data_IF_244085701085
#
_entry.id   IF_244085701085
#
_cell.length_a   1.000
_cell.length_b   1.000
_cell.length_c   1.000
_cell.angle_alpha   90.00
_cell.angle_beta   90.00
_cell.angle_gamma   90.00
#
_symmetry.space_group_name_H-M   'P 1'
#
loop_
_entity.id
_entity.type
_entity.pdbx_description
1 polymer ?
#
# COMPACT_ATOMS: atom_id res chain seq x y z
N UNK A 1 -4.94 -0.15 -9.55
CA UNK A 1 -4.52 -1.42 -9.39
C UNK A 1 -3.17 -1.62 -9.82
N UNK A 2 -2.07 -1.96 -8.81
CA UNK A 2 -1.20 -2.43 -8.83
C UNK A 2 -0.99 -2.87 -10.28
N UNK A 3 0.22 -2.45 -10.79
CA UNK A 3 0.67 -3.18 -12.01
C UNK A 3 2.20 -3.49 -12.44
N UNK A 4 2.88 -2.68 -11.80
CA UNK A 4 4.83 -2.82 -11.62
C UNK A 4 4.95 -2.02 -10.24
N UNK A 5 5.71 -3.19 -9.83
CA UNK A 5 6.69 -2.78 -8.65
C UNK A 5 8.58 -2.75 -8.77
N UNK A 6 8.86 -1.96 -8.84
CA UNK A 6 10.65 -1.69 -9.16
C UNK A 6 11.31 -1.14 -8.40
N UNK A 7 12.59 -2.03 -7.48
CA UNK A 7 13.35 -1.61 -6.11
C UNK A 7 14.36 -1.88 -6.58
N UNK A 8 15.14 -1.04 -6.21
CA UNK A 8 17.19 -1.37 -6.26
C UNK A 8 17.53 -0.54 -5.08
N UNK A 9 18.71 -1.40 -4.77
CA UNK A 9 19.05 -0.89 -3.50
C UNK A 9 18.42 -0.81 -2.32
N UNK A 10 17.82 -2.10 -1.85
CA UNK A 10 17.23 -1.81 -0.86
C UNK A 10 17.16 -3.55 -0.09
N UNK A 11 17.73 -3.64 0.97
CA UNK A 11 17.81 -4.73 1.77
C UNK A 11 18.55 -6.52 1.27
N UNK A 12 17.91 -7.22 0.88
CA UNK A 12 18.77 -8.20 0.08
C UNK A 12 18.39 -7.57 -1.43
N UNK A 13 18.13 -6.82 -2.13
CA UNK A 13 18.10 -6.26 -3.22
C UNK A 13 19.12 -5.02 -3.63
N UNK A 14 20.36 -6.00 -4.29
CA UNK A 14 21.55 -4.88 -4.52
C UNK A 14 20.98 -4.08 -5.96
N UNK A 15 20.53 -4.78 -7.31
CA UNK A 15 20.53 -4.05 -8.50
C UNK A 15 18.92 -4.56 -8.01
N UNK A 16 18.35 -3.35 -9.04
CA UNK A 16 16.82 -3.64 -9.40
C UNK A 16 16.31 -4.76 -9.86
N UNK A 17 15.04 -4.95 -9.44
CA UNK A 17 14.48 -5.93 -9.30
C UNK A 17 12.73 -5.31 -9.71
N UNK A 18 11.95 -6.31 -10.81
CA UNK A 18 11.30 -5.77 -10.84
C UNK A 18 9.85 -6.89 -10.69
N UNK A 19 8.62 -6.93 -10.01
CA UNK A 19 8.09 -7.20 -9.79
C UNK A 19 6.35 -6.92 -11.08
N UNK A 20 6.01 -7.72 -12.00
CA UNK A 20 5.34 -7.09 -12.98
C UNK A 20 3.14 -8.06 -12.85
N UNK A 21 2.45 -7.77 -12.79
CA UNK A 21 1.36 -8.23 -12.62
C UNK A 21 1.45 -8.38 -14.34
N UNK A 22 1.90 -8.04 -15.61
CA UNK A 22 1.81 -8.11 -16.53
C UNK A 22 1.05 -9.48 -17.59
N UNK A 23 -0.21 -9.63 -18.05
CA UNK A 23 -0.60 -11.27 -18.18
C UNK A 23 0.21 -11.47 -19.44
N UNK A 24 1.03 -12.88 -19.31
CA UNK A 24 1.31 -13.63 -20.71
C UNK A 24 -0.10 -14.00 -21.12
N UNK A 25 0.31 -14.08 -22.76
CA UNK A 25 -0.55 -14.28 -23.80
C UNK A 25 -1.16 -15.83 -23.73
N UNK A 26 -1.03 -16.51 -22.35
CA UNK A 26 -1.18 -17.69 -21.55
C UNK A 26 -3.08 -18.36 -21.43
N UNK A 27 -3.64 -18.98 -21.78
CA UNK A 27 -4.69 -19.47 -21.99
C UNK A 27 -5.51 -19.75 -20.08
N UNK A 28 -4.56 -19.15 -19.16
CA UNK A 28 -5.39 -19.44 -18.08
C UNK A 28 -6.46 -18.07 -17.65
N UNK A 29 -7.91 -18.58 -18.90
CA UNK A 29 -9.10 -16.91 -18.69
C UNK A 29 -9.07 -17.02 -17.10
N UNK A 30 -8.99 -17.83 -15.76
CA UNK A 30 -9.57 -17.10 -14.59
C UNK A 30 -8.76 -15.98 -13.70
N UNK A 31 -7.54 -15.82 -13.90
CA UNK A 31 -6.62 -14.65 -13.37
C UNK A 31 -6.39 -13.52 -14.03
N UNK A 32 -7.22 -13.41 -15.54
CA UNK A 32 -7.11 -12.25 -16.09
C UNK A 32 -8.02 -11.05 -16.07
N UNK A 33 -7.22 -9.70 -15.74
CA UNK A 33 -7.90 -8.72 -15.69
C UNK A 33 -8.05 -7.72 -17.62
N UNK A 34 -9.14 -8.40 -18.41
CA UNK A 34 -8.76 -7.52 -19.56
C UNK A 34 -9.46 -5.94 -18.59
N UNK A 35 -9.23 -4.83 -19.38
CA UNK A 35 -9.35 -3.43 -18.83
C UNK A 35 -9.19 -2.46 -19.79
N UNK A 36 -10.12 -2.06 -20.24
CA UNK A 36 -10.23 -0.32 -21.31
C UNK A 36 -9.64 0.70 -20.25
N UNK A 37 -8.70 1.19 -20.80
CA UNK A 37 -7.85 2.22 -19.40
C UNK A 37 -8.65 4.01 -20.03
N UNK A 38 -8.58 4.79 -19.51
CA UNK A 38 -9.34 6.02 -18.90
C UNK A 38 -9.04 6.59 -20.86
N UNK A 39 -7.71 6.26 -21.47
CA UNK A 39 -7.28 6.43 -22.58
C UNK A 39 -7.61 5.69 -23.63
N UNK A 40 -8.59 5.01 -23.56
CA UNK A 40 -9.16 3.38 -24.66
C UNK A 40 -8.06 2.62 -24.96
N UNK A 41 -6.77 2.43 -24.39
CA UNK A 41 -5.78 1.92 -24.48
C UNK A 41 -6.42 0.29 -23.89
N UNK A 42 -6.62 -0.66 -24.56
CA UNK A 42 -6.91 -2.21 -24.20
C UNK A 42 -5.66 -2.89 -23.00
N UNK A 43 -5.59 -3.17 -22.22
CA UNK A 43 -4.27 -3.63 -20.87
C UNK A 43 -4.93 -5.11 -20.84
N UNK A 44 -4.03 -5.88 -20.83
CA UNK A 44 -4.10 -7.52 -19.71
C UNK A 44 -2.75 -7.33 -18.67
N UNK A 45 -3.82 -7.59 -17.29
CA UNK A 45 -3.04 -7.63 -16.03
C UNK A 45 -3.45 -9.01 -15.65
N UNK A 46 -2.98 -9.69 -14.75
CA UNK A 46 -3.46 -10.68 -13.57
C UNK A 46 -4.25 -10.06 -12.40
N UNK A 47 -5.39 -10.51 -12.07
CA UNK A 47 -5.88 -10.02 -10.78
C UNK A 47 -5.24 -10.75 -9.75
N UNK A 48 -4.85 -11.74 -9.63
CA UNK A 48 -3.71 -12.43 -8.50
C UNK A 48 -2.65 -12.46 -8.39
N UNK A 49 -1.67 -12.82 -7.99
CA UNK A 49 0.11 -13.66 -8.11
C UNK A 49 0.28 -13.91 -6.83
N UNK A 50 1.20 -14.47 -6.60
CA UNK A 50 1.49 -15.47 -5.61
C UNK A 50 3.34 -15.86 -5.50
N UNK A 51 4.38 -15.02 -5.06
CA UNK A 51 5.04 -15.38 -4.80
C UNK A 51 6.04 -16.28 -4.24
N UNK A 52 6.75 -17.61 -4.54
CA UNK A 52 7.60 -18.35 -4.27
C UNK A 52 9.11 -18.35 -4.60
N UNK A 53 9.28 -19.48 -3.32
CA UNK A 53 10.76 -19.22 -3.39
C UNK A 53 12.02 -19.49 -2.15
N UNK A 54 12.94 -20.20 -1.93
CA UNK A 54 13.46 -20.73 -0.99
C UNK A 54 13.95 -19.55 -0.27
N UNK A 55 14.14 -19.95 1.33
CA UNK A 55 14.37 -19.30 2.29
C UNK A 55 15.53 -18.10 1.94
N UNK A 56 15.40 -16.96 2.89
CA UNK A 56 16.00 -16.08 2.69
C UNK A 56 15.91 -15.36 1.09
N UNK A 57 15.39 -16.03 0.17
CA UNK A 57 15.06 -15.35 -1.50
C UNK A 57 14.51 -13.63 -1.93
N UNK A 58 14.23 -13.15 -0.20
CA UNK A 58 13.81 -11.46 -0.49
C UNK A 58 12.61 -11.67 -0.43
N UNK A 59 11.86 -12.50 -0.55
CA UNK A 59 9.90 -12.67 -0.91
C UNK A 59 9.81 -11.52 -0.06
N UNK A 60 10.11 -11.72 1.55
CA UNK A 60 9.39 -10.62 2.52
C UNK A 60 9.86 -9.47 2.14
N UNK A 61 11.08 -9.21 1.65
CA UNK A 61 11.89 -7.62 1.69
C UNK A 61 10.52 -6.90 0.36
N UNK A 62 10.62 -7.83 -0.59
CA UNK A 62 9.50 -7.30 -1.62
C UNK A 62 8.28 -6.90 -0.95
N UNK A 63 7.74 -7.43 -0.72
CA UNK A 63 6.45 -6.95 0.62
C UNK A 63 6.61 -6.23 1.51
N UNK A 64 7.85 -6.34 2.22
CA UNK A 64 8.36 -5.10 3.27
C UNK A 64 8.06 -3.69 2.41
N UNK A 65 9.21 -3.61 1.08
CA UNK A 65 9.62 -2.88 0.26
C UNK A 65 8.24 -1.80 -0.03
N UNK A 66 7.35 -2.54 -0.81
CA UNK A 66 6.01 -1.39 -1.30
C UNK A 66 5.56 -1.32 0.02
N UNK A 67 5.46 -1.56 1.25
CA UNK A 67 4.71 -1.37 2.45
C UNK A 67 5.00 -0.48 2.88
N UNK A 68 6.49 -0.20 2.76
CA UNK A 68 7.10 1.07 3.59
C UNK A 68 7.37 2.08 2.92
N UNK A 69 7.15 1.45 1.36
CA UNK A 69 6.94 2.56 0.28
C UNK A 69 6.05 3.31 0.51
N UNK A 70 4.96 2.64 0.66
CA UNK A 70 3.31 3.34 1.02
C UNK A 70 3.16 4.05 2.30
N UNK A 71 3.80 3.48 3.46
CA UNK A 71 3.78 3.93 4.57
C UNK A 71 4.68 5.48 4.28
N UNK A 72 5.33 5.41 3.71
CA UNK A 72 6.05 6.77 3.31
C UNK A 72 5.46 7.76 2.87
N UNK A 73 5.00 7.52 1.71
CA UNK A 73 3.65 8.47 0.97
C UNK A 73 2.69 8.55 1.84
N UNK A 74 2.34 8.29 2.83
CA UNK A 74 0.99 8.44 3.56
C UNK A 74 1.33 9.35 4.57
N UNK A 75 2.39 8.68 5.52
CA UNK A 75 2.84 9.15 7.01
C UNK A 75 3.44 10.42 6.86
N UNK A 76 4.28 10.43 5.93
CA UNK A 76 5.52 11.65 6.02
C UNK A 76 6.35 12.10 7.26
N UNK A 77 7.45 11.90 6.96
CA UNK A 77 8.50 11.84 8.08
C UNK A 77 8.43 13.23 8.87
N UNK A 78 8.28 13.81 10.04
CA UNK A 78 8.86 15.00 10.69
C UNK A 78 9.80 15.31 10.25
N UNK A 79 10.26 17.05 10.08
CA UNK A 79 11.46 17.67 9.84
C UNK A 79 12.88 16.88 9.97
N UNK A 80 13.87 16.79 9.18
CA UNK A 80 15.26 16.06 9.93
C UNK A 80 14.77 14.88 10.21
N UNK A 81 14.14 14.21 10.47
CA UNK A 81 13.49 12.99 10.67
C UNK A 81 14.53 11.82 9.65
N UNK A 82 14.91 11.19 10.31
CA UNK A 82 15.49 9.95 9.32
C UNK A 82 14.54 9.59 8.18
N UNK A 83 14.47 9.20 6.94
CA UNK A 83 13.71 8.61 5.84
C UNK A 83 14.04 6.76 6.58
N UNK A 84 12.97 6.63 7.08
CA UNK A 84 12.78 4.90 7.88
C UNK A 84 13.08 3.79 6.58
N UNK A 85 12.41 4.10 5.35
CA UNK A 85 12.65 3.45 4.09
C UNK A 85 13.93 3.23 3.47
N UNK A 86 15.15 4.07 3.93
CA UNK A 86 15.92 4.18 3.31
C UNK A 86 16.89 3.07 4.19
N UNK A 87 16.96 1.86 3.93
CA UNK A 87 17.50 0.48 4.08
C UNK A 87 18.19 0.09 3.14
N UNK A 88 19.41 0.69 2.32
CA UNK A 88 19.97 0.09 1.30
C UNK A 88 21.00 -1.40 1.65
N UNK A 89 21.28 -2.12 0.39
CA UNK A 89 22.05 -3.53 0.35
C UNK A 89 23.36 -3.51 1.37
N UNK A 90 23.64 -3.83 2.38
CA UNK A 90 24.57 -3.46 3.19
C UNK A 90 25.76 -4.59 2.69
N UNK A 91 25.32 -5.63 2.45
CA UNK A 91 26.78 -6.59 1.89
C UNK A 91 27.72 -6.40 1.12
N UNK A 92 27.74 -5.07 0.14
CA UNK A 92 29.05 -4.03 -0.32
C UNK A 92 28.59 -2.60 -0.48
N UNK A 93 29.99 -2.74 -0.10
CA UNK A 93 30.54 -1.48 0.29
C UNK A 93 30.32 -0.33 -0.43
N UNK A 94 30.33 -0.59 -1.84
CA UNK A 94 30.31 0.25 -2.96
C UNK A 94 28.61 0.65 -2.88
N UNK A 95 27.93 0.01 -2.12
CA UNK A 95 26.32 0.23 -2.28
C UNK A 95 26.14 0.20 -1.40
N UNK A 96 26.39 0.13 -0.56
CA UNK A 96 25.79 0.29 0.90
C UNK A 96 25.81 2.14 1.56
N UNK A 97 26.08 2.84 0.62
CA UNK A 97 25.25 4.51 1.12
C UNK A 97 25.10 4.89 -0.76
N UNK A 98 24.46 4.03 -1.20
CA UNK A 98 23.96 4.60 -2.28
C UNK A 98 22.91 5.21 -2.17
N UNK A 99 21.86 5.85 -3.18
CA UNK A 99 20.38 5.93 -3.24
C UNK A 99 19.99 4.28 -3.16
N UNK A 100 18.61 4.39 -2.58
CA UNK A 100 17.18 3.59 -2.90
C UNK A 100 16.77 4.02 -3.70
N UNK A 101 16.11 2.70 -4.58
CA UNK A 101 15.18 3.40 -5.88
C UNK A 101 13.97 2.47 -5.71
N UNK A 102 12.77 3.10 -5.61
CA UNK A 102 11.24 2.88 -5.69
C UNK A 102 10.59 3.34 -7.03
N UNK A 103 9.68 2.46 -7.88
CA UNK A 103 8.88 3.06 -8.70
C UNK A 103 7.55 1.96 -8.62
N UNK A 104 6.58 2.42 -8.73
CA UNK A 104 5.04 2.03 -8.86
C UNK A 104 4.62 2.20 -10.09
N UNK A 105 4.07 1.48 -10.70
CA UNK A 105 3.24 1.61 -11.99
C UNK A 105 2.08 1.22 -11.61
N UNK A 106 0.93 1.88 -11.78
CA UNK A 106 -0.33 1.40 -11.49
C UNK A 106 -1.68 2.26 -12.28
N UNK A 107 -2.61 1.65 -12.12
CA UNK A 107 -4.19 2.06 -12.82
C UNK A 107 -4.45 3.28 -11.94
N UNK A 108 -4.41 4.69 -11.55
CA UNK A 108 -5.19 5.86 -10.77
C UNK A 108 -6.53 6.26 -11.31
N UNK A 109 -6.32 7.91 -10.26
CA UNK A 109 -7.85 8.04 -11.18
C UNK A 109 -8.26 8.18 -12.36
N UNK A 110 -9.43 8.10 -12.86
CA UNK A 110 -10.08 8.42 -14.28
C UNK A 110 -9.32 7.09 -14.92
N UNK A 111 -9.19 5.94 -14.12
CA UNK A 111 -8.96 4.55 -15.42
C UNK A 111 -7.41 5.14 -15.98
N UNK A 112 -6.41 6.03 -15.49
CA UNK A 112 -5.34 6.22 -16.24
C UNK A 112 -4.58 5.24 -15.95
N UNK A 113 -2.87 4.98 -16.89
CA UNK A 113 -1.95 4.14 -15.92
C UNK A 113 -1.24 5.71 -15.39
N UNK A 114 -0.40 5.60 -14.57
CA UNK A 114 0.24 6.49 -13.59
C UNK A 114 1.53 5.49 -13.32
N UNK A 115 3.14 6.04 -13.32
CA UNK A 115 4.31 5.89 -13.06
C UNK A 115 4.80 6.71 -11.91
N UNK A 116 4.78 6.23 -11.03
CA UNK A 116 5.61 6.65 -9.41
C UNK A 116 6.57 6.62 -9.06
N UNK A 117 7.71 7.06 -9.16
CA UNK A 117 9.01 6.82 -8.88
C UNK A 117 9.91 7.88 -8.09
N UNK A 118 10.76 7.16 -7.05
CA UNK A 118 11.53 8.00 -6.17
C UNK A 118 12.85 7.73 -5.87
N UNK A 119 14.27 8.35 -5.69
CA UNK A 119 15.24 8.09 -4.94
C UNK A 119 15.27 8.61 -3.73
N UNK A 120 15.80 7.69 -2.18
CA UNK A 120 16.00 7.86 -1.14
C UNK A 120 17.72 7.73 -0.66
N UNK A 121 18.44 8.46 -0.02
CA UNK A 121 19.35 8.33 0.09
C UNK A 121 19.74 9.19 1.87
N UNK A 122 19.92 8.11 2.79
CA UNK A 122 20.03 8.82 4.56
C UNK A 122 18.70 9.39 4.66
N UNK A 123 18.93 10.65 4.87
CA UNK A 123 17.75 11.25 5.36
C UNK A 123 16.60 12.36 4.21
N UNK A 124 17.27 11.88 2.91
CA UNK A 124 17.24 13.09 1.84
C UNK A 124 16.48 12.34 0.77
N UNK A 125 15.11 12.91 0.29
CA UNK A 125 14.75 12.20 -1.06
C UNK A 125 15.32 12.88 -2.62
N UNK A 126 16.02 12.40 -2.79
CA UNK A 126 17.11 12.88 -3.98
C UNK A 126 16.30 13.32 -5.72
N UNK A 127 15.01 12.61 -5.43
CA UNK A 127 14.48 12.20 -7.21
C UNK A 127 13.12 11.88 -6.70
N UNK A 128 12.52 12.20 -7.46
CA UNK A 128 10.79 12.12 -7.09
C UNK A 128 10.05 12.75 -8.74
N UNK A 129 8.93 11.89 -9.06
CA UNK A 129 8.75 12.25 -10.52
C UNK A 129 7.31 11.11 -10.36
N UNK A 130 6.29 11.64 -10.98
CA UNK A 130 4.81 11.52 -11.31
C UNK A 130 4.48 11.27 -12.66
N UNK A 131 4.56 10.85 -13.48
CA UNK A 131 4.32 10.73 -14.53
C UNK A 131 2.51 9.98 -15.15
N UNK A 132 1.80 10.44 -15.83
CA UNK A 132 0.69 9.64 -16.00
C UNK A 132 0.35 9.42 -17.73
N UNK A 133 -0.40 8.84 -18.07
CA UNK A 133 -1.22 8.48 -19.39
C UNK A 133 -2.52 9.03 -20.01
N UNK A 134 -2.64 10.17 -19.48
CA UNK A 134 -4.18 10.55 -20.47
C UNK A 134 -4.79 10.05 -21.70
N UNK A 135 -3.77 10.18 -22.71
CA UNK A 135 -3.64 9.85 -23.88
C UNK A 135 -2.48 8.89 -24.11
N UNK A 136 -2.34 8.65 -25.50
CA UNK A 136 -0.62 7.69 -25.68
C UNK A 136 0.41 8.36 -25.00
N UNK A 137 0.55 9.31 -25.30
CA UNK A 137 1.63 10.52 -24.81
C UNK A 137 1.71 10.25 -23.49
N UNK A 138 3.24 10.28 -22.52
CA UNK A 138 3.46 10.07 -21.21
C UNK A 138 3.49 12.11 -21.02
N UNK A 139 2.76 12.26 -19.62
CA UNK A 139 2.64 13.76 -19.49
C UNK A 139 3.25 13.46 -17.89
N UNK A 140 4.30 14.46 -17.74
CA UNK A 140 4.53 15.13 -16.36
C UNK A 140 3.66 15.62 -15.79
N UNK A 141 3.34 15.22 -14.31
CA UNK A 141 2.17 15.85 -13.12
C UNK A 141 3.25 16.29 -12.43
N UNK A 142 4.44 16.11 -11.85
CA UNK A 142 5.55 16.88 -11.05
C UNK A 142 6.47 16.12 -11.02
N UNK A 143 7.38 16.90 -11.11
CA UNK A 143 9.42 16.77 -10.68
C UNK A 143 9.90 17.46 -9.51
N UNK A 144 10.53 16.85 -8.70
CA UNK A 144 11.49 17.37 -7.40
C UNK A 144 12.56 18.20 -7.98
N UNK A 145 12.45 19.22 -8.36
CA UNK A 145 13.97 20.06 -7.97
C UNK A 145 14.92 20.56 -7.21
N UNK A 146 15.80 19.84 -6.38
CA UNK A 146 16.97 20.06 -5.48
C UNK A 146 17.37 21.36 -6.13
N UNK A 147 17.69 22.65 -4.55
CA UNK A 147 18.44 24.01 -5.11
C UNK A 147 19.82 23.43 -4.37
N UNK A 148 20.46 23.99 -5.01
CA UNK A 148 22.31 24.08 -4.71
C UNK A 148 22.23 24.56 -3.35
N UNK A 149 22.81 24.23 -1.88
CA UNK A 149 23.34 24.92 -1.09
C UNK A 149 22.18 24.98 -0.09
N UNK A 150 21.02 24.82 -0.29
CA UNK A 150 19.82 24.35 0.60
C UNK A 150 19.10 22.53 0.92
N UNK A 151 19.97 22.46 2.02
CA UNK A 151 19.74 20.95 2.23
C UNK A 151 18.81 20.46 2.86
N UNK A 152 17.61 21.46 3.20
CA UNK A 152 16.42 20.97 4.11
C UNK A 152 14.97 21.33 3.11
N UNK A 153 15.13 22.66 1.80
CA UNK A 153 13.87 22.82 1.57
C UNK A 153 14.22 22.52 -0.28
N UNK A 154 13.64 21.54 -0.74
CA UNK A 154 13.69 21.45 -1.84
C UNK A 154 12.18 21.49 -2.68
N UNK A 155 11.92 21.62 -3.67
CA UNK A 155 10.97 22.40 -4.66
C UNK A 155 10.72 21.19 -5.76
N UNK A 156 9.11 21.16 -4.93
CA UNK A 156 8.06 20.08 -6.50
C UNK A 156 7.64 21.25 -7.61
N UNK A 157 7.63 20.83 -9.00
CA UNK A 157 7.52 21.40 -10.06
C UNK A 157 6.58 20.58 -10.39
N UNK A 158 5.71 21.16 -10.72
CA UNK A 158 4.03 20.89 -11.65
C UNK A 158 4.14 21.01 -12.88
N UNK A 159 3.47 19.98 -13.94
CA UNK A 159 3.48 20.03 -15.18
C UNK A 159 2.89 20.97 -15.72
N UNK A 160 3.20 20.95 -17.00
CA UNK A 160 2.39 21.99 -18.18
C UNK A 160 1.26 22.51 -18.32
N UNK A 161 0.65 21.25 -18.01
CA UNK A 161 -0.61 21.37 -17.85
C UNK A 161 -1.66 21.90 -16.04
N UNK A 162 -0.75 22.17 -14.97
CA UNK A 162 -0.52 22.91 -13.83
C UNK A 162 0.30 24.30 -13.58
N UNK A 163 0.48 24.67 -15.34
CA UNK A 163 1.03 26.17 -14.75
C UNK A 163 2.36 26.45 -14.16
N UNK A 164 2.76 24.98 -14.14
CA UNK A 164 4.28 25.23 -13.53
C UNK A 164 4.50 25.64 -12.18
N UNK A 165 3.12 25.67 -11.44
CA UNK A 165 3.46 25.87 -9.79
C UNK A 165 4.42 25.29 -9.21
N UNK A 166 5.20 26.10 -7.93
CA UNK A 166 6.32 25.74 -7.36
C UNK A 166 5.62 25.40 -6.04
N UNK A 167 5.50 24.18 -5.51
CA UNK A 167 5.03 23.79 -4.22
C UNK A 167 6.78 23.76 -3.44
N UNK A 168 6.72 24.13 -1.76
CA UNK A 168 7.93 23.91 -1.11
C UNK A 168 7.72 22.61 -0.33
N UNK A 169 8.72 21.76 -0.07
CA UNK A 169 8.66 20.51 0.60
C UNK A 169 10.18 20.32 1.01
N UNK A 170 9.90 19.94 2.24
CA UNK A 170 11.05 19.37 3.07
C UNK A 170 12.25 18.36 2.60
N UNK A 171 13.12 18.30 2.34
CA UNK A 171 14.71 17.41 1.71
C UNK A 171 13.68 16.08 2.06
N UNK A 172 13.29 15.58 3.54
CA UNK A 172 12.71 14.57 3.45
C UNK A 172 11.42 13.92 3.51
N UNK A 173 10.83 14.79 2.90
CA UNK A 173 9.56 14.54 2.66
C UNK A 173 8.95 14.43 1.20
N UNK A 174 8.10 13.77 0.97
CA UNK A 174 7.71 13.56 -0.33
C UNK A 174 6.46 14.48 -1.16
N UNK A 175 6.71 15.25 -2.27
CA UNK A 175 6.02 16.24 -2.73
C UNK A 175 4.68 15.59 -3.00
N UNK A 176 4.34 14.38 -3.02
CA UNK A 176 3.04 13.93 -3.05
C UNK A 176 2.24 13.70 -2.06
N UNK A 177 3.28 13.21 -1.19
CA UNK A 177 2.61 13.83 0.61
C UNK A 177 1.82 15.28 0.85
N UNK A 178 2.21 16.19 0.13
CA UNK A 178 1.69 17.74 0.64
C UNK A 178 0.12 17.33 -0.19
N UNK A 179 -0.51 16.56 -1.00
CA UNK A 179 -1.14 16.49 -1.13
C UNK A 179 -2.73 15.93 -1.16
N UNK A 180 -1.46 14.92 0.41
CA UNK A 180 -2.88 14.47 1.08
C UNK A 180 -3.45 15.64 2.23
N UNK A 181 -2.89 17.14 2.52
CA UNK A 181 -3.40 17.88 3.68
C UNK A 181 -2.84 19.41 3.32
N UNK A 182 -1.77 19.69 2.82
CA UNK A 182 -1.11 20.59 2.51
C UNK A 182 -1.54 21.73 1.42
N UNK A 183 -1.65 20.86 0.14
CA UNK A 183 -2.19 21.57 -1.21
C UNK A 183 -3.30 20.89 -1.81
N UNK A 184 -3.99 21.61 -1.86
CA UNK A 184 -5.31 21.13 -2.93
C UNK A 184 -5.10 21.10 -4.07
N UNK A 185 -5.50 19.33 -4.94
CA UNK A 185 -5.56 19.63 -5.96
C UNK A 185 -6.17 18.69 -6.62
N UNK A 186 -7.63 18.62 -7.53
CA UNK A 186 -8.40 17.70 -7.62
C UNK A 186 -7.54 16.17 -7.94
N UNK A 187 -6.82 16.27 -8.68
CA UNK A 187 -6.05 15.08 -9.66
C UNK A 187 -5.01 14.33 -8.65
N UNK A 188 -3.93 15.26 -8.06
CA UNK A 188 -2.92 14.67 -7.14
C UNK A 188 -3.50 14.54 -5.62
N UNK A 189 -4.52 15.02 -4.93
CA UNK A 189 -4.96 14.34 -3.92
C UNK A 189 -6.01 12.85 -4.18
N UNK A 190 -6.52 12.76 -5.67
CA UNK A 190 -6.96 11.83 -6.04
C UNK A 190 -6.14 10.34 -5.92
N UNK A 191 -5.17 11.19 -6.63
CA UNK A 191 -3.47 9.90 -6.79
C UNK A 191 -3.04 9.76 -5.51
N UNK A 192 -2.72 10.78 -4.66
CA UNK A 192 -2.42 10.28 -3.10
C UNK A 192 -3.30 9.52 -2.47
N UNK A 193 -5.25 9.88 -2.56
CA UNK A 193 -5.47 8.59 -2.14
C UNK A 193 -5.84 7.36 -2.53
N UNK A 194 -5.14 7.10 -3.59
CA UNK A 194 -4.95 6.00 -4.19
C UNK A 194 -4.09 5.12 -3.34
N UNK A 195 -2.88 5.61 -2.93
CA UNK A 195 -1.97 4.40 -1.65
C UNK A 195 -2.78 4.82 -0.23
N UNK A 196 -3.59 5.57 0.11
CA UNK A 196 -4.15 5.23 1.40
C UNK A 196 -5.13 3.90 1.39
N UNK A 197 -5.70 3.42 -0.27
CA UNK A 197 -6.69 2.43 -0.37
C UNK A 197 -5.67 1.37 0.14
N UNK A 198 -4.54 0.83 0.09
CA UNK A 198 -3.87 -0.58 -0.48
C UNK A 198 -3.81 -0.47 1.21
N UNK A 199 -4.29 -2.05 1.32
CA UNK A 199 -4.30 -2.80 2.51
C UNK A 199 -3.10 -4.03 2.51
N UNK A 200 -2.05 -3.73 3.37
CA UNK A 200 -1.12 -4.74 3.20
C UNK A 200 -1.53 -5.27 4.79
N UNK A 201 -1.96 -6.26 4.92
CA UNK A 201 -1.96 -7.73 6.00
C UNK A 201 -0.65 -8.17 5.80
N UNK A 202 -0.04 -7.95 7.10
CA UNK A 202 0.97 -9.23 7.68
C UNK A 202 0.66 -9.34 8.63
N UNK A 203 0.31 -10.95 8.17
CA UNK A 203 -0.31 -11.99 8.88
C UNK A 203 0.12 -12.83 10.10
N UNK A 204 1.62 -12.31 10.53
CA UNK A 204 2.28 -12.66 11.77
C UNK A 204 2.34 -11.90 12.95
N UNK A 205 2.12 -10.27 12.28
CA UNK A 205 1.75 -9.39 13.14
C UNK A 205 0.31 -9.18 14.42
N UNK A 206 0.73 -9.54 15.59
CA UNK A 206 -0.68 -9.62 16.14
C UNK A 206 -1.92 -8.70 16.27
N UNK A 207 -1.04 -7.11 16.31
CA UNK A 207 -1.74 -6.12 16.00
C UNK A 207 -2.57 -6.00 15.15
N UNK A 208 -2.21 -5.80 13.90
CA UNK A 208 -2.46 -5.89 12.47
C UNK A 208 -3.71 -7.41 12.82
N UNK A 209 -3.77 -8.52 13.38
CA UNK A 209 -4.54 -9.66 13.25
C UNK A 209 -5.90 -9.53 13.96
N UNK A 210 -5.31 -8.55 15.16
CA UNK A 210 -6.13 -7.89 15.63
C UNK A 210 -7.71 -7.15 15.35
N UNK A 211 -6.89 -5.63 14.79
CA UNK A 211 -7.43 -4.84 14.19
C UNK A 211 -8.47 -5.80 12.88
N UNK A 212 -7.69 -6.39 11.81
CA UNK A 212 -8.16 -7.58 10.70
C UNK A 212 -9.45 -8.59 11.30
N UNK A 213 -9.31 -8.63 12.45
CA UNK A 213 -10.47 -9.64 13.09
C UNK A 213 -11.28 -8.78 13.15
N UNK A 214 -11.28 -7.38 13.89
CA UNK A 214 -12.50 -6.73 14.10
C UNK A 214 -13.19 -6.31 13.34
N UNK A 215 -12.58 -5.83 11.58
CA UNK A 215 -13.15 -5.17 10.48
C UNK A 215 -13.68 -6.80 10.07
N UNK A 216 -13.34 -7.73 9.68
CA UNK A 216 -13.89 -8.45 9.27
C UNK A 216 -15.03 -9.17 9.70
N UNK A 217 -15.03 -9.27 11.28
CA UNK A 217 -16.05 -9.88 12.00
C UNK A 217 -17.06 -9.16 11.52
N UNK A 218 -17.21 -7.47 11.28
CA UNK A 218 -18.15 -6.08 11.35
C UNK A 218 -18.54 -6.50 9.98
N UNK A 219 -17.82 -6.36 9.23
CA UNK A 219 -18.28 -6.88 7.60
C UNK A 219 -18.71 -8.11 7.56
N UNK A 220 -18.66 -8.88 7.91
CA UNK A 220 -19.51 -10.23 7.45
C UNK A 220 -20.77 -10.45 8.52
N UNK A 221 -20.78 -9.82 9.59
CA UNK A 221 -21.88 -9.85 9.93
C UNK A 221 -22.78 -8.46 10.06
N UNK A 222 -22.73 -7.88 9.36
CA UNK A 222 -23.23 -6.44 8.15
C UNK A 222 -23.36 -6.41 7.18
N UNK A 223 -22.90 -8.01 6.08
CA UNK A 223 -23.23 -8.06 5.10
C UNK A 223 -23.21 -9.46 4.60
N UNK A 224 -24.47 -9.88 4.35
CA UNK A 224 -24.82 -10.89 4.14
C UNK A 224 -23.87 -11.95 2.52
N UNK A 225 -24.02 -10.88 1.63
CA UNK A 225 -23.38 -10.85 0.69
C UNK A 225 -21.85 -11.42 0.91
N UNK A 226 -20.65 -10.29 1.75
CA UNK A 226 -19.77 -10.73 1.91
C UNK A 226 -19.68 -12.25 2.79
N UNK A 227 -20.74 -12.35 3.48
CA UNK A 227 -20.70 -13.93 4.28
C UNK A 227 -20.77 -14.65 3.48
N UNK A 228 -21.19 -14.92 2.54
CA UNK A 228 -21.63 -16.35 1.68
C UNK A 228 -20.57 -16.35 0.60
N UNK A 229 -19.61 -15.30 0.50
CA UNK A 229 -18.56 -15.22 -0.33
C UNK A 229 -16.97 -16.05 0.33
N UNK A 230 -17.28 -15.64 1.48
CA UNK A 230 -15.87 -15.98 2.87
C UNK A 230 -16.76 -17.26 3.51
N UNK A 231 -17.80 -17.85 3.20
CA UNK A 231 -18.34 -19.51 3.66
C UNK A 231 -17.62 -20.12 2.28
N UNK A 232 -17.87 -19.85 0.77
CA UNK A 232 -17.90 -20.44 -0.27
C UNK A 232 -16.11 -20.69 -0.42
N UNK A 233 -15.20 -19.59 0.02
CA UNK A 233 -13.88 -19.77 0.16
C UNK A 233 -13.85 -20.62 0.96
N UNK A 234 -14.26 -20.61 2.55
CA UNK A 234 -14.00 -21.70 3.34
C UNK A 234 -13.88 -23.19 2.98
N UNK A 235 -15.36 -23.53 2.94
CA UNK A 235 -15.65 -24.40 1.62
C UNK A 235 -14.27 -25.15 0.93
N UNK A 236 -14.46 -24.40 -0.32
CA UNK A 236 -13.58 -24.67 -1.43
C UNK A 236 -12.05 -24.89 -0.89
N UNK A 237 -11.32 -24.26 0.53
CA UNK A 237 -10.18 -24.61 0.47
C UNK A 237 -10.43 -26.40 1.60
N UNK A 238 -10.88 -26.75 1.03
CA UNK A 238 -11.16 -28.01 1.93
C UNK A 238 -10.84 -28.50 3.75
N UNK A 239 -11.46 -27.16 4.30
CA UNK A 239 -10.95 -27.11 4.97
C UNK A 239 -12.27 -27.92 6.38
N UNK A 240 -12.77 -28.72 5.69
CA UNK A 240 -13.88 -29.80 6.40
C UNK A 240 -15.22 -28.75 6.55
N UNK A 241 -15.14 -27.46 6.23
CA UNK A 241 -15.60 -26.77 6.66
C UNK A 241 -16.97 -26.62 6.03
N UNK A 242 -18.18 -26.38 6.62
CA UNK A 242 -19.85 -26.50 5.74
C UNK A 242 -20.43 -25.22 5.58
N UNK A 243 -19.98 -23.62 6.56
CA UNK A 243 -21.09 -23.18 7.14
C UNK A 243 -20.07 -21.97 7.57
N UNK A 244 -20.59 -20.89 7.59
CA UNK A 244 -20.23 -20.07 9.03
C UNK A 244 -21.65 -19.45 9.85
N UNK A 245 -21.05 -19.58 10.78
CA UNK A 245 -22.42 -18.95 11.66
C UNK A 245 -21.62 -18.05 12.59
N UNK A 246 -22.84 -17.01 12.74
CA UNK A 246 -22.33 -16.08 13.67
C UNK A 246 -22.98 -15.75 15.02
N UNK A 247 -22.42 -15.98 16.03
CA UNK A 247 -22.83 -15.51 17.36
C UNK A 247 -22.22 -14.12 17.94
N UNK A 248 -23.51 -13.37 18.70
CA UNK A 248 -23.24 -12.10 18.75
C UNK A 248 -22.56 -12.40 20.56
N UNK A 249 -21.34 -12.19 20.62
CA UNK A 249 -20.72 -12.17 22.15
C UNK A 249 -21.00 -10.28 22.63
N UNK A 250 -21.69 -10.25 23.68
CA UNK A 250 -22.05 -9.45 24.63
C UNK A 250 -21.32 -10.00 25.41
N UNK A 251 -20.25 -8.47 26.11
CA UNK A 251 -19.19 -9.10 26.65
C UNK A 251 -19.92 -8.99 28.32
N UNK A 252 -20.39 -9.94 29.04
CA UNK A 252 -21.07 -9.67 30.51
C UNK A 252 -20.23 -8.26 31.30
N UNK A 253 -20.47 -7.21 31.52
CA UNK A 253 -20.43 -6.26 32.44
C UNK A 253 -19.66 -6.64 34.05
N UNK A 254 -18.26 -7.39 33.65
CA UNK A 254 -17.61 -7.52 34.80
C UNK A 254 -16.57 -6.40 35.02
N UNK A 255 -17.62 -5.80 35.84
CA UNK A 255 -17.60 -4.39 36.70
C UNK A 255 -17.08 -4.80 37.98
N UNK A 256 -15.74 -4.80 38.20
CA UNK A 256 -16.07 -4.42 40.04
C UNK A 256 -15.71 -3.28 40.49
N UNK A 257 -16.66 -2.65 40.69
CA UNK A 257 -16.55 -1.26 41.04
C UNK A 257 -15.90 -0.66 41.52
N UNK A 258 -14.78 -1.26 42.48
CA UNK A 258 -13.48 -0.45 43.64
C UNK A 258 -11.82 0.02 42.62
N UNK A 259 -12.30 -0.32 41.17
CA UNK A 259 -11.14 0.32 40.37
C UNK A 259 -11.33 1.60 39.44
N UNK A 260 -12.69 2.21 39.70
CA UNK A 260 -13.18 3.33 39.04
C UNK A 260 -12.09 4.56 39.09
N UNK A 261 -11.16 4.84 38.47
CA UNK A 261 -10.86 6.32 37.75
C UNK A 261 -10.11 6.23 36.67
N UNK A 262 -8.96 5.30 36.00
CA UNK A 262 -8.11 5.64 35.23
C UNK A 262 -8.77 4.84 33.86
N UNK A 263 -9.83 4.04 33.65
CA UNK A 263 -10.31 3.22 32.43
C UNK A 263 -11.69 3.83 31.32
N UNK A 264 -12.24 4.82 32.46
CA UNK A 264 -13.13 5.61 31.46
C UNK A 264 -13.07 6.13 30.27
N UNK A 265 -11.63 6.94 29.86
CA UNK A 265 -11.20 7.08 28.52
C UNK A 265 -11.27 6.77 27.53
N UNK A 266 -11.16 5.10 27.82
CA UNK A 266 -10.67 4.25 26.63
C UNK A 266 -11.72 3.12 26.39
N UNK A 267 -12.45 3.37 26.79
CA UNK A 267 -13.66 2.00 26.79
C UNK A 267 -15.33 2.73 26.39
N UNK A 268 -15.08 3.72 25.40
CA UNK A 268 -16.79 3.60 24.33
C UNK A 268 -16.80 3.34 22.86
N UNK A 269 -15.74 2.55 22.82
CA UNK A 269 -15.79 1.68 21.63
C UNK A 269 -16.62 0.50 22.13
N UNK A 270 -18.18 0.31 21.15
CA UNK A 270 -18.62 -1.23 21.42
C UNK A 270 -17.83 -1.96 21.20
N UNK A 271 -17.28 -2.87 22.40
CA UNK A 271 -16.45 -4.41 21.58
C UNK A 271 -17.95 -5.09 21.44
N UNK A 272 -18.16 -5.07 20.40
CA UNK A 272 -19.16 -6.09 20.18
C UNK A 272 -18.14 -7.35 19.51
N UNK A 273 -17.78 -8.71 20.13
CA UNK A 273 -16.86 -9.68 19.80
C UNK A 273 -17.76 -10.61 19.12
N UNK A 274 -17.32 -10.78 17.60
CA UNK A 274 -18.03 -12.43 16.68
C UNK A 274 -17.41 -12.89 16.43
N UNK A 275 -17.67 -14.01 17.66
CA UNK A 275 -17.16 -15.01 17.64
C UNK A 275 -17.63 -16.36 16.32
N UNK A 276 -16.61 -16.53 15.67
CA UNK A 276 -17.08 -17.19 13.74
C UNK A 276 -16.86 -18.84 14.69
N UNK A 277 -18.23 -19.68 14.30
CA UNK A 277 -18.20 -21.40 14.60
C UNK A 277 -17.88 -21.53 13.21
N UNK A 278 -17.17 -22.39 12.57
CA UNK A 278 -17.31 -23.02 11.72
C UNK A 278 -17.39 -24.66 11.59
N UNK A 279 -18.51 -25.23 11.12
CA UNK A 279 -19.20 -26.00 11.11
C UNK A 279 -18.71 -27.37 10.17
N UNK A 280 -18.17 -28.57 11.02
CA UNK A 280 -17.33 -29.29 10.17
C UNK A 280 -18.60 -30.59 9.41
N UNK A 281 -18.48 -30.73 8.53
CA UNK A 281 -19.18 -31.60 8.01
C UNK A 281 -18.96 -33.12 8.52
N UNK A 282 -19.57 -33.88 9.07
CA UNK A 282 -19.38 -35.11 9.62
C UNK A 282 -20.17 -35.85 8.57
N UNK A 283 -18.66 -36.90 8.49
CA UNK A 283 -19.00 -37.90 7.31
C UNK A 283 -20.10 -39.38 7.93
#
# INVERSE_FOLDING_TARGET
MLLQFKIRNYRSYKEEVTFSMEAESSKLKGNIFDFELGNTQNVRYLKTSAIYGANASGKTNLVRALSTMIYFIIAKPKVDEPIELYDPFRFDEKVAHEPAYFELTFIGPHNYKYIYSFEVKGKEVLTEDLYFYPNSRRTLLFKRQRREGDNMIHTGILGDSMNKKEISVFANQLVLSKFGDDEPDELLSSVFLYFVKYIIINAVNANQQALLRQSVSHEIFGNEVIRNKVAAILQAADTKISGLDLIKYEPEKVFDEEKRRDVRRLIHTEFIFCIIFMTRRTS
#
